data_IF_122439472394
#
_entry.id   IF_122439472394
#
_cell.length_a   1.000
_cell.length_b   1.000
_cell.length_c   1.000
_cell.angle_alpha   90.00
_cell.angle_beta   90.00
_cell.angle_gamma   90.00
#
_symmetry.space_group_name_H-M   'P 1'
#
loop_
_entity.id
_entity.type
_entity.pdbx_description
1 polymer ?
#
# COMPACT_ATOMS: atom_id res chain seq x y z
N UNK A 1 -13.74 -7.76 -28.48
CA UNK A 1 -13.23 -6.34 -29.47
C UNK A 1 -11.45 -6.37 -29.47
N UNK A 2 -11.34 -6.93 -30.15
CA UNK A 2 -9.27 -6.82 -29.77
C UNK A 2 -9.22 -5.73 -29.67
N UNK A 3 -8.64 -4.76 -28.96
CA UNK A 3 -7.62 -3.95 -28.67
C UNK A 3 -6.21 -4.60 -27.77
N UNK A 4 -5.40 -4.78 -28.97
CA UNK A 4 -4.09 -4.84 -28.14
C UNK A 4 -3.61 -6.56 -27.54
N UNK A 5 -4.21 -7.59 -27.99
CA UNK A 5 -4.00 -9.00 -27.91
C UNK A 5 -3.81 -9.54 -26.28
N UNK A 6 -4.23 -8.20 -25.41
CA UNK A 6 -4.65 -8.74 -23.88
C UNK A 6 -6.03 -9.10 -23.79
N UNK A 7 -6.77 -9.99 -24.04
CA UNK A 7 -8.18 -10.60 -23.43
C UNK A 7 -8.42 -10.24 -21.63
N UNK A 8 -9.41 -9.66 -21.57
CA UNK A 8 -9.63 -9.01 -20.70
C UNK A 8 -10.67 -10.29 -20.01
N UNK A 9 -10.21 -11.09 -19.38
CA UNK A 9 -10.46 -12.44 -18.71
C UNK A 9 -11.08 -12.51 -17.64
N UNK A 10 -11.83 -13.26 -16.90
CA UNK A 10 -12.46 -13.67 -15.35
C UNK A 10 -10.47 -13.17 -14.49
N UNK A 11 -9.77 -14.29 -14.65
CA UNK A 11 -8.64 -14.21 -13.86
C UNK A 11 -7.82 -12.63 -14.36
N UNK A 12 -8.01 -12.19 -15.15
CA UNK A 12 -7.51 -10.60 -15.11
C UNK A 12 -8.39 -9.46 -13.82
N UNK A 13 -9.70 -9.72 -13.92
CA UNK A 13 -10.46 -8.69 -13.27
C UNK A 13 -10.21 -9.25 -11.79
N UNK A 14 -10.03 -10.92 -11.20
CA UNK A 14 -9.68 -10.94 -10.58
C UNK A 14 -8.20 -10.75 -9.74
N UNK A 15 -7.58 -10.59 -10.73
CA UNK A 15 -5.82 -10.43 -10.34
C UNK A 15 -6.45 -9.12 -9.83
N UNK A 16 -6.79 -7.72 -10.54
CA UNK A 16 -6.80 -6.06 -10.07
C UNK A 16 -7.82 -6.36 -8.76
N UNK A 17 -8.87 -7.00 -8.77
CA UNK A 17 -9.49 -6.94 -7.19
C UNK A 17 -8.67 -7.64 -6.39
N UNK A 18 -7.68 -8.56 -6.41
CA UNK A 18 -6.60 -9.32 -5.42
C UNK A 18 -5.81 -7.55 -5.07
N UNK A 19 -5.51 -7.24 -5.93
CA UNK A 19 -4.09 -6.06 -6.38
C UNK A 19 -4.15 -5.17 -5.66
N UNK A 20 -5.62 -5.16 -5.73
CA UNK A 20 -6.73 -3.58 -5.07
C UNK A 20 -6.90 -3.88 -3.28
N UNK A 21 -7.04 -5.14 -3.04
CA UNK A 21 -7.47 -5.85 -1.97
C UNK A 21 -5.84 -5.54 -0.99
N UNK A 22 -5.46 -6.16 -1.68
CA UNK A 22 -3.56 -6.42 -1.08
C UNK A 22 -3.23 -4.65 -0.81
N UNK A 23 -3.50 -3.79 -1.63
CA UNK A 23 -2.81 -2.59 -1.40
C UNK A 23 -3.65 -1.58 -0.18
N UNK A 24 -5.01 -1.63 -0.14
CA UNK A 24 -6.11 -1.16 0.55
C UNK A 24 -5.52 -2.32 1.97
N UNK A 25 -5.34 -3.26 2.40
CA UNK A 25 -4.91 -3.73 3.59
C UNK A 25 -3.52 -3.26 4.26
N UNK A 26 -2.56 -3.35 3.18
CA UNK A 26 -1.39 -2.47 4.00
C UNK A 26 -1.70 -1.13 3.99
N UNK A 27 -2.10 -0.43 3.30
CA UNK A 27 -2.75 0.91 3.81
C UNK A 27 -3.61 1.50 5.13
N UNK A 28 -4.22 0.69 5.41
CA UNK A 28 -5.17 0.40 6.35
C UNK A 28 -4.03 0.49 7.42
N UNK A 29 -3.31 -0.87 7.88
CA UNK A 29 -2.18 -1.11 8.64
C UNK A 29 -1.82 0.08 9.35
N UNK A 30 -0.61 0.94 7.98
CA UNK A 30 0.23 2.23 8.31
C UNK A 30 -1.14 3.13 8.47
N UNK A 31 -1.95 3.38 8.47
CA UNK A 31 -3.12 4.31 9.01
C UNK A 31 -3.38 4.61 10.34
N UNK A 32 -3.54 3.02 10.72
CA UNK A 32 -4.11 2.71 11.57
C UNK A 32 -2.91 2.75 12.86
N UNK A 33 -1.94 2.74 12.44
CA UNK A 33 -0.59 3.03 13.29
C UNK A 33 -0.25 4.50 13.70
N UNK A 34 -0.34 4.77 12.53
CA UNK A 34 -0.42 6.61 12.58
C UNK A 34 -1.46 6.90 13.80
N UNK A 35 -2.55 6.79 13.78
CA UNK A 35 -3.48 6.85 14.35
C UNK A 35 -3.49 6.42 15.77
N UNK A 36 -2.73 5.36 16.44
CA UNK A 36 -2.61 4.82 17.10
C UNK A 36 -1.61 6.06 18.38
N UNK A 37 -0.14 6.03 17.20
CA UNK A 37 0.57 6.82 17.67
C UNK A 37 0.64 8.00 18.23
N UNK A 38 -0.30 8.72 17.22
CA UNK A 38 -1.11 10.12 17.54
C UNK A 38 -1.43 10.14 18.90
N UNK A 39 -2.49 9.26 19.26
CA UNK A 39 -3.41 9.26 20.38
C UNK A 39 -1.89 9.30 21.58
N UNK A 40 -1.28 8.19 21.43
CA UNK A 40 -0.14 8.01 22.76
C UNK A 40 0.72 8.89 22.63
N UNK A 41 0.75 10.14 22.02
CA UNK A 41 1.53 10.98 21.83
C UNK A 41 3.20 10.62 21.93
N UNK A 42 3.37 9.64 20.65
CA UNK A 42 4.53 8.68 20.38
C UNK A 42 5.35 9.19 19.99
N UNK A 43 6.00 10.85 19.49
CA UNK A 43 6.65 11.69 19.06
C UNK A 43 6.07 13.14 19.20
N UNK A 44 7.55 13.56 19.20
CA UNK A 44 7.26 15.15 19.38
C UNK A 44 6.77 16.31 18.41
N UNK A 45 6.50 15.74 17.57
CA UNK A 45 5.59 16.30 16.28
C UNK A 45 5.36 15.11 15.63
N UNK A 46 3.99 15.65 15.05
CA UNK A 46 3.31 15.00 13.93
C UNK A 46 3.92 14.37 12.75
N UNK A 47 5.05 15.05 12.03
CA UNK A 47 6.07 14.00 11.42
C UNK A 47 6.75 12.91 11.94
N UNK A 48 7.44 13.41 13.02
CA UNK A 48 7.93 11.92 13.49
C UNK A 48 7.33 10.68 14.19
N UNK A 49 6.27 11.48 14.33
CA UNK A 49 4.84 10.10 14.51
C UNK A 49 4.62 9.81 13.78
N UNK A 50 4.57 10.19 12.50
CA UNK A 50 4.30 9.40 11.07
C UNK A 50 5.58 8.39 10.99
N UNK A 51 6.92 9.03 11.16
CA UNK A 51 7.99 8.30 11.06
C UNK A 51 7.96 7.00 11.78
N UNK A 52 7.79 6.89 12.93
CA UNK A 52 8.05 6.28 14.26
C UNK A 52 6.62 5.20 13.56
N UNK A 53 5.35 5.53 13.37
CA UNK A 53 4.35 4.16 13.12
C UNK A 53 4.79 3.75 11.50
N UNK A 54 5.36 4.39 10.69
CA UNK A 54 5.92 3.66 9.55
C UNK A 54 7.15 3.01 9.37
N UNK A 55 8.08 2.78 10.61
CA UNK A 55 9.09 2.24 11.01
C UNK A 55 8.50 0.82 11.88
N UNK A 56 7.62 1.15 12.78
CA UNK A 56 6.70 -0.08 13.24
C UNK A 56 6.09 -0.69 12.16
N UNK A 57 5.82 -0.41 11.06
CA UNK A 57 4.62 -0.80 9.92
C UNK A 57 5.71 -1.58 9.00
N UNK A 58 6.75 -1.10 8.52
CA UNK A 58 7.59 -1.58 7.60
C UNK A 58 7.89 -2.70 7.28
N UNK A 59 8.07 -3.65 8.90
CA UNK A 59 9.02 -4.73 8.59
C UNK A 59 7.93 -5.73 8.66
N UNK A 60 6.33 -5.48 8.97
CA UNK A 60 5.04 -6.25 9.43
C UNK A 60 4.96 -6.68 7.10
N UNK A 61 4.59 -5.79 6.94
CA UNK A 61 4.24 -4.78 5.36
C UNK A 61 5.01 -5.84 4.74
N UNK A 62 6.11 -5.60 4.34
CA UNK A 62 7.63 -5.90 3.83
C UNK A 62 7.66 -8.00 4.25
N UNK A 63 7.10 -8.09 5.30
CA UNK A 63 6.83 -9.95 5.61
C UNK A 63 5.91 -10.56 4.98
N UNK A 64 4.57 -9.64 5.01
CA UNK A 64 3.96 -10.33 4.45
C UNK A 64 3.41 -10.34 2.92
N UNK A 65 4.01 -8.98 1.98
CA UNK A 65 3.69 -8.90 0.74
C UNK A 65 5.35 -10.01 0.38
N UNK A 66 6.38 -10.41 1.35
CA UNK A 66 7.38 -11.05 0.38
C UNK A 66 7.18 -12.37 0.71
N UNK A 67 6.03 -12.89 1.75
CA UNK A 67 5.60 -14.00 1.62
C UNK A 67 4.37 -14.61 0.72
N UNK A 68 3.53 -13.42 0.62
CA UNK A 68 2.67 -13.65 -0.97
C UNK A 68 3.36 -13.72 -2.20
N UNK A 69 4.46 -12.98 -2.06
CA UNK A 69 5.59 -13.23 -3.34
C UNK A 69 5.95 -14.42 -3.43
N UNK A 70 6.67 -14.80 -2.39
CA UNK A 70 7.21 -16.20 -2.39
C UNK A 70 6.01 -17.33 -3.15
N UNK A 71 5.22 -17.22 -2.75
CA UNK A 71 4.00 -18.25 -3.10
C UNK A 71 4.10 -18.10 -4.54
N UNK A 72 3.72 -16.70 -4.93
CA UNK A 72 3.40 -16.59 -6.29
C UNK A 72 4.32 -17.02 -7.75
N UNK A 73 6.24 -16.58 -6.79
CA UNK A 73 6.67 -16.98 -7.46
C UNK A 73 7.62 -19.11 -7.60
N UNK A 74 6.64 -19.47 -6.99
CA UNK A 74 6.20 -20.68 -6.99
C UNK A 74 5.19 -20.84 -8.10
N UNK A 75 4.36 -20.49 -8.12
CA UNK A 75 3.43 -20.71 -9.46
C UNK A 75 3.66 -20.06 -10.31
N UNK A 76 4.31 -18.85 -10.77
CA UNK A 76 5.05 -18.34 -11.31
C UNK A 76 6.54 -19.47 -12.65
N UNK A 77 6.78 -20.28 -11.50
CA UNK A 77 8.32 -21.33 -12.05
C UNK A 77 7.33 -22.62 -12.43
N UNK A 78 6.41 -23.61 -11.54
CA UNK A 78 6.14 -24.60 -11.67
C UNK A 78 4.26 -25.07 -11.92
N UNK A 79 3.56 -23.68 -12.22
CA UNK A 79 2.59 -23.21 -12.49
C UNK A 79 2.47 -23.44 -14.71
N UNK A 80 0.80 -24.11 -14.58
CA UNK A 80 0.46 -23.55 -16.42
C UNK A 80 0.73 -22.77 -16.82
N UNK A 81 0.71 -22.64 -17.73
CA UNK A 81 0.41 -21.53 -18.88
C UNK A 81 -0.48 -20.40 -18.59
N UNK A 82 -1.90 -20.30 -18.19
CA UNK A 82 -2.63 -19.78 -17.78
C UNK A 82 -2.54 -18.99 -16.27
N UNK A 83 -2.20 -19.59 -15.21
CA UNK A 83 -1.41 -19.33 -14.28
C UNK A 83 -0.18 -18.81 -14.12
N UNK A 84 0.35 -18.79 -15.09
CA UNK A 84 1.71 -17.87 -14.45
C UNK A 84 1.74 -16.68 -15.08
N UNK A 85 0.59 -15.96 -16.23
CA UNK A 85 0.75 -14.66 -16.45
C UNK A 85 -0.18 -14.13 -15.18
N UNK A 86 -1.23 -14.57 -14.76
CA UNK A 86 -1.67 -14.65 -13.58
C UNK A 86 -1.05 -14.50 -12.29
N UNK A 87 0.15 -15.62 -12.05
CA UNK A 87 1.30 -14.83 -10.52
C UNK A 87 1.74 -13.78 -11.27
N UNK A 88 2.51 -13.49 -12.57
CA UNK A 88 3.09 -12.42 -12.66
C UNK A 88 2.55 -11.18 -12.89
N UNK A 89 1.17 -10.98 -13.13
CA UNK A 89 0.14 -9.75 -12.88
C UNK A 89 0.34 -9.40 -11.30
N UNK A 90 -0.06 -10.33 -10.65
CA UNK A 90 -0.35 -10.69 -8.95
C UNK A 90 0.94 -9.96 -8.28
N UNK A 91 2.08 -10.49 -8.98
CA UNK A 91 3.49 -10.15 -8.39
C UNK A 91 4.06 -8.85 -8.21
N UNK A 92 3.70 -8.21 -9.73
CA UNK A 92 3.66 -7.00 -9.95
C UNK A 92 3.20 -5.73 -8.97
N UNK A 93 1.40 -6.59 -9.31
CA UNK A 93 0.46 -5.46 -8.24
C UNK A 93 0.74 -5.39 -6.86
N UNK A 94 1.57 -6.47 -6.27
CA UNK A 94 1.82 -6.41 -5.06
C UNK A 94 3.18 -5.72 -4.65
N UNK A 95 4.15 -5.50 -5.50
CA UNK A 95 4.83 -4.92 -5.61
C UNK A 95 5.46 -2.98 -5.55
N UNK A 96 4.09 -2.87 -6.63
CA UNK A 96 3.92 -1.17 -6.69
C UNK A 96 2.46 -1.28 -5.62
N UNK A 97 2.09 -1.77 -5.10
CA UNK A 97 1.23 -2.16 -4.07
C UNK A 97 1.90 -1.32 -2.62
N UNK A 98 2.60 -2.28 -1.96
CA UNK A 98 3.69 -2.00 -0.74
C UNK A 98 4.52 -1.28 -1.24
N UNK A 99 4.79 -0.54 -2.04
CA UNK A 99 5.56 0.56 -2.26
C UNK A 99 4.73 1.66 -1.84
N UNK A 100 3.79 1.74 -2.49
CA UNK A 100 2.96 2.65 -2.75
C UNK A 100 2.27 3.12 -1.20
N UNK A 101 1.83 2.03 -0.80
CA UNK A 101 0.78 2.38 0.58
C UNK A 101 2.23 2.20 1.52
N UNK A 102 3.49 2.23 1.39
CA UNK A 102 4.40 2.81 2.69
C UNK A 102 4.80 4.26 2.32
N UNK A 103 5.12 4.62 1.06
CA UNK A 103 5.62 5.93 0.31
C UNK A 103 4.21 6.93 0.34
N UNK A 104 3.69 6.53 -0.42
CA UNK A 104 2.16 7.45 -0.43
C UNK A 104 1.68 7.77 0.51
N UNK A 105 1.27 6.93 1.37
CA UNK A 105 0.48 7.24 2.62
C UNK A 105 1.26 8.25 3.72
N UNK A 106 2.60 8.03 3.94
CA UNK A 106 3.31 8.76 4.83
C UNK A 106 3.10 10.52 3.96
N UNK A 107 3.39 10.39 2.71
CA UNK A 107 4.06 12.00 1.94
C UNK A 107 2.32 12.72 1.90
N UNK A 108 1.12 11.92 1.66
CA UNK A 108 -0.35 12.39 1.73
C UNK A 108 -0.81 12.78 3.24
N UNK A 109 -0.48 11.97 4.42
CA UNK A 109 -1.01 12.50 5.42
C UNK A 109 0.37 13.73 5.82
N UNK A 110 1.51 13.73 6.16
CA UNK A 110 2.22 15.11 5.83
C UNK A 110 1.41 16.15 5.43
N UNK A 111 1.46 15.88 3.67
CA UNK A 111 0.69 16.97 3.32
C UNK A 111 -0.90 17.53 3.71
N UNK A 112 -1.36 16.60 4.06
CA UNK A 112 -2.88 16.77 4.49
C UNK A 112 -2.86 17.80 5.96
N UNK A 113 -1.86 17.43 7.27
CA UNK A 113 -1.87 18.03 7.76
C UNK A 113 -0.97 19.31 8.17
N UNK A 114 -0.01 19.46 6.95
CA UNK A 114 0.23 20.65 6.47
C UNK A 114 -0.70 21.74 5.88
N UNK A 115 -1.44 20.98 5.11
CA UNK A 115 -2.78 21.89 4.62
C UNK A 115 -3.95 22.04 5.58
N UNK A 116 -4.37 21.57 6.70
CA UNK A 116 -5.08 21.55 7.74
C UNK A 116 -4.77 22.38 9.06
N UNK A 117 -2.99 22.63 9.18
CA UNK A 117 -2.06 24.25 10.51
C UNK A 117 -2.39 24.95 9.23
N UNK A 118 -2.13 25.25 7.91
CA UNK A 118 -2.13 26.44 7.23
C UNK A 118 -4.12 26.78 6.99
N UNK A 119 -5.00 25.74 6.90
CA UNK A 119 -6.16 26.30 7.10
C UNK A 119 -6.58 26.89 8.53
N UNK A 120 -5.84 26.56 9.84
CA UNK A 120 -6.04 26.82 11.14
C UNK A 120 -5.40 28.29 11.15
N UNK A 121 -4.47 28.27 10.50
CA UNK A 121 -3.69 29.59 10.81
C UNK A 121 -4.10 30.88 9.89
N UNK A 122 -4.70 30.63 9.06
CA UNK A 122 -5.89 31.59 8.67
C UNK A 122 -7.12 31.95 8.90
N UNK A 123 -7.74 31.08 9.82
CA UNK A 123 -8.74 30.92 10.45
C UNK A 123 -8.78 31.64 12.28
N UNK A 124 -7.36 31.29 12.39
CA UNK A 124 -7.03 32.52 13.26
C UNK A 124 -6.27 33.57 13.26
N UNK A 125 -6.01 34.39 12.26
CA UNK A 125 -6.44 35.48 11.87
C UNK A 125 -4.85 36.28 12.47
N UNK A 126 -3.76 35.41 11.38
CA UNK A 126 -2.78 36.21 10.82
C UNK A 126 -2.42 35.65 9.83
#
# INVERSE_FOLDING_TARGET
GHYLGAEIDLLFVTGLLTILGFSVHDTIVVFDRIRENLKKGAGQNFEETVNISINQTITRSINTSLTVFLALLAIYIFGGASTKYFALLLMIGIFFGTYSSIFVASSLLVTSEKWRQVRIAKKLGK
#
